data_IF_028619028097
#
_entry.id   IF_028619028097
#
_cell.length_a   1.000
_cell.length_b   1.000
_cell.length_c   1.000
_cell.angle_alpha   90.00
_cell.angle_beta   90.00
_cell.angle_gamma   90.00
#
_symmetry.space_group_name_H-M   'P 1'
#
loop_
_entity.id
_entity.type
_entity.pdbx_description
1 polymer ?
#
# COMPACT_ATOMS: atom_id res chain seq x y z
N UNK A 1 4.65 48.22 -10.02
CA UNK A 1 5.55 47.14 -9.45
C UNK A 1 4.20 46.26 -8.68
N UNK A 2 4.27 45.35 -9.87
CA UNK A 2 3.69 43.96 -9.75
C UNK A 2 4.29 42.73 -10.45
N UNK A 3 4.44 41.78 -9.52
CA UNK A 3 5.05 40.33 -9.59
C UNK A 3 6.01 39.40 -8.70
N UNK A 4 5.43 39.81 -7.42
CA UNK A 4 6.13 39.13 -6.24
C UNK A 4 5.18 37.81 -5.78
N UNK A 5 3.75 37.68 -5.99
CA UNK A 5 2.98 36.16 -5.66
C UNK A 5 2.89 35.73 -6.05
N UNK A 6 3.56 35.54 -8.02
CA UNK A 6 3.61 33.94 -8.33
C UNK A 6 4.96 33.05 -8.23
N UNK A 7 5.84 33.85 -7.50
CA UNK A 7 6.93 32.83 -7.52
C UNK A 7 6.90 32.24 -6.10
N UNK A 8 6.19 32.42 -5.41
CA UNK A 8 6.10 31.96 -3.54
C UNK A 8 5.06 30.53 -3.88
N UNK A 9 3.84 30.80 -4.46
CA UNK A 9 3.56 29.23 -4.87
C UNK A 9 3.51 28.14 -5.62
N UNK A 10 4.41 28.61 -6.76
CA UNK A 10 5.45 28.08 -7.41
C UNK A 10 6.73 26.91 -6.56
N UNK A 11 7.03 27.68 -5.57
CA UNK A 11 8.05 27.10 -4.67
C UNK A 11 7.63 26.04 -3.89
N UNK A 12 6.49 26.21 -3.35
CA UNK A 12 5.84 25.06 -2.54
C UNK A 12 5.38 24.19 -3.42
N UNK A 13 4.92 24.18 -4.26
CA UNK A 13 4.81 22.73 -5.35
C UNK A 13 6.10 22.45 -5.95
N UNK A 14 6.86 23.34 -6.06
CA UNK A 14 8.59 22.77 -6.50
C UNK A 14 8.80 22.01 -5.52
N UNK A 15 8.91 21.99 -3.97
CA UNK A 15 9.28 21.38 -2.37
C UNK A 15 8.45 20.16 -2.16
N UNK A 16 6.94 20.52 -2.87
CA UNK A 16 5.65 19.10 -2.62
C UNK A 16 6.37 18.13 -3.86
N UNK A 17 6.74 18.21 -5.34
CA UNK A 17 7.23 17.82 -5.94
C UNK A 17 8.94 16.92 -6.42
N UNK A 18 9.72 16.89 -5.07
CA UNK A 18 10.73 16.63 -5.31
C UNK A 18 10.90 15.49 -3.95
N UNK A 19 10.66 14.30 -4.51
CA UNK A 19 11.13 12.89 -4.10
C UNK A 19 10.66 12.31 -3.06
N UNK A 20 10.47 12.92 -1.93
CA UNK A 20 10.41 12.56 -0.07
C UNK A 20 8.87 12.89 -0.21
N UNK A 21 7.64 13.32 -0.76
CA UNK A 21 6.76 13.09 -0.75
C UNK A 21 5.45 11.87 -1.28
N UNK A 22 6.06 11.59 -2.26
CA UNK A 22 5.96 10.23 -3.10
C UNK A 22 5.57 9.08 -2.00
N UNK A 23 6.70 9.06 -1.50
CA UNK A 23 6.58 7.97 -0.79
C UNK A 23 5.68 8.11 0.54
N UNK A 24 5.24 9.16 1.02
CA UNK A 24 4.14 9.24 2.02
C UNK A 24 3.11 9.06 1.60
N UNK A 25 2.94 10.02 0.68
CA UNK A 25 1.13 9.52 0.22
C UNK A 25 0.74 8.03 0.04
N UNK A 26 1.56 7.29 -0.79
CA UNK A 26 1.53 6.03 -1.18
C UNK A 26 1.60 5.20 0.51
N UNK A 27 2.54 5.70 1.13
CA UNK A 27 2.33 4.45 2.23
C UNK A 27 1.02 4.50 2.92
N UNK A 28 0.60 6.19 3.38
CA UNK A 28 -0.67 6.13 3.67
C UNK A 28 -2.16 5.42 2.99
N UNK A 29 -2.17 5.58 1.58
CA UNK A 29 -2.92 5.03 0.48
C UNK A 29 -2.70 3.22 0.61
N UNK A 30 -1.64 2.92 0.57
CA UNK A 30 -0.72 1.20 0.79
C UNK A 30 -1.23 0.68 2.58
N UNK A 31 -0.99 1.68 3.59
CA UNK A 31 -1.73 1.15 5.22
C UNK A 31 -3.08 1.40 4.78
N UNK A 32 -3.83 1.90 4.02
CA UNK A 32 -5.19 2.11 4.32
C UNK A 32 -6.10 1.17 3.48
N UNK A 33 -5.52 0.84 2.28
CA UNK A 33 -6.05 0.16 1.64
C UNK A 33 -6.14 -1.24 2.21
N UNK A 34 -4.41 -1.75 2.69
CA UNK A 34 -4.43 -2.72 3.60
C UNK A 34 -5.54 -3.25 4.73
N UNK A 35 -5.00 -2.05 5.41
CA UNK A 35 -6.27 -2.34 6.56
C UNK A 35 -7.58 -2.67 6.27
N UNK A 36 -8.45 -2.05 5.27
CA UNK A 36 -9.36 -2.19 4.73
C UNK A 36 -9.62 -3.74 4.14
N UNK A 37 -8.73 -3.85 3.11
CA UNK A 37 -8.29 -5.30 2.76
C UNK A 37 -8.56 -6.20 3.58
N UNK A 38 -7.56 -6.38 4.60
CA UNK A 38 -7.39 -7.68 5.92
C UNK A 38 -8.67 -7.34 6.82
N UNK A 39 -9.77 -6.47 6.57
CA UNK A 39 -10.67 -6.22 7.60
C UNK A 39 -10.37 -5.54 9.03
N UNK A 40 -9.67 -4.77 9.13
CA UNK A 40 -9.20 -3.77 10.09
C UNK A 40 -10.09 -2.39 10.27
N UNK A 41 -10.55 -2.03 8.84
CA UNK A 41 -11.26 -1.59 9.13
C UNK A 41 -12.53 -1.89 8.10
N UNK A 42 -13.92 -0.96 8.12
CA UNK A 42 -15.31 -1.82 7.77
C UNK A 42 -15.40 -0.94 6.74
N UNK A 43 -14.93 0.29 6.39
CA UNK A 43 -15.50 0.74 5.22
C UNK A 43 -14.47 2.32 4.85
N UNK A 44 -14.41 2.08 3.88
CA UNK A 44 -14.06 3.57 3.21
C UNK A 44 -14.27 4.32 2.36
N UNK A 45 -15.06 5.38 2.55
CA UNK A 45 -16.22 6.33 1.81
C UNK A 45 -15.29 8.00 1.47
N UNK A 46 -15.44 7.66 -0.45
CA UNK A 46 -14.61 8.82 -0.96
C UNK A 46 -15.87 9.76 -1.26
N UNK A 47 -16.07 11.34 -0.26
CA UNK A 47 -17.56 11.79 -0.61
C UNK A 47 -17.25 12.88 -1.75
N UNK A 48 -16.18 13.41 -1.99
CA UNK A 48 -15.96 13.66 -3.38
C UNK A 48 -16.54 13.23 -4.54
N UNK A 49 -16.13 11.62 -4.76
CA UNK A 49 -16.81 10.69 -5.68
C UNK A 49 -18.24 10.32 -5.09
N UNK A 50 -19.23 11.27 -5.23
CA UNK A 50 -20.34 11.04 -4.90
C UNK A 50 -20.56 9.65 -4.08
N UNK A 51 -19.84 10.56 -3.01
CA UNK A 51 -19.66 9.12 -1.79
C UNK A 51 -19.80 7.74 -2.18
N UNK A 52 -18.97 7.25 -3.06
CA UNK A 52 -18.18 6.12 -3.73
C UNK A 52 -17.54 5.63 -2.42
N UNK A 53 -18.52 4.42 -1.98
CA UNK A 53 -17.50 3.04 -1.42
C UNK A 53 -16.62 2.53 -1.74
N UNK A 54 -15.27 2.11 -1.30
CA UNK A 54 -13.98 1.29 -2.03
C UNK A 54 -15.02 0.03 -1.53
N UNK A 55 -14.60 -1.01 -2.51
CA UNK A 55 -14.93 -2.37 -2.66
C UNK A 55 -13.45 -3.07 -1.94
N UNK A 56 -13.27 -4.20 -1.00
CA UNK A 56 -11.90 -4.81 -0.69
C UNK A 56 -11.08 -5.35 -2.13
N UNK A 57 -11.79 -5.93 -3.15
CA UNK A 57 -11.33 -5.21 -4.58
C UNK A 57 -10.34 -4.59 -4.67
N UNK A 58 -11.18 -3.06 -4.80
CA UNK A 58 -10.89 -1.83 -5.29
C UNK A 58 -9.25 -1.77 -4.43
N UNK A 59 -9.37 -1.91 -3.06
CA UNK A 59 -8.27 -2.25 -2.55
C UNK A 59 -7.21 -2.99 -2.26
N UNK A 60 -7.21 -4.05 -2.37
CA UNK A 60 -6.59 -4.32 -3.15
C UNK A 60 -5.43 -4.49 -4.38
N UNK A 61 -6.81 -4.20 -5.40
CA UNK A 61 -5.57 -3.30 -6.66
C UNK A 61 -4.87 -2.10 -6.57
N UNK A 62 -6.05 -1.12 -5.50
CA UNK A 62 -5.04 0.21 -5.34
C UNK A 62 -3.39 -0.22 -4.96
N UNK A 63 -3.71 -0.78 -3.66
CA UNK A 63 -2.60 -1.38 -2.98
C UNK A 63 -1.34 -2.17 -3.50
N UNK A 64 -1.54 -2.67 -4.25
CA UNK A 64 -0.72 -3.34 -5.05
C UNK A 64 -0.28 -2.42 -6.77
N UNK A 65 -1.15 -1.40 -6.65
CA UNK A 65 -0.64 -1.06 -8.05
C UNK A 65 0.33 0.33 -6.99
N UNK A 66 -0.47 0.93 -5.81
CA UNK A 66 0.96 1.75 -5.11
C UNK A 66 2.10 0.80 -4.92
N UNK A 67 2.07 -0.02 -4.32
CA UNK A 67 3.33 -0.74 -3.77
C UNK A 67 4.24 -1.13 -5.23
N UNK A 68 3.55 -1.78 -6.35
CA UNK A 68 4.25 -1.79 -7.63
C UNK A 68 5.65 -0.70 -7.68
N UNK A 69 4.42 0.75 -7.58
CA UNK A 69 4.73 2.46 -7.99
C UNK A 69 5.75 2.49 -7.26
N UNK A 70 5.54 2.09 -5.63
CA UNK A 70 6.77 2.87 -4.72
C UNK A 70 8.14 1.77 -4.85
N UNK A 71 8.00 0.21 -5.43
CA UNK A 71 8.57 -0.47 -5.75
C UNK A 71 9.79 0.11 -6.76
N UNK A 72 9.25 0.44 -8.21
CA UNK A 72 9.69 0.68 -9.18
C UNK A 72 10.25 2.18 -8.77
N UNK A 73 9.17 3.03 -7.57
CA UNK A 73 10.68 4.36 -7.24
C UNK A 73 11.67 4.13 -6.48
N UNK A 74 11.97 2.78 -6.14
CA UNK A 74 13.17 2.63 -4.96
C UNK A 74 14.17 3.10 -5.27
N UNK A 75 15.50 3.09 -4.75
CA UNK A 75 16.76 2.81 -5.33
C UNK A 75 17.39 1.64 -5.95
N UNK A 76 16.68 0.82 -5.59
CA UNK A 76 17.07 -0.83 -5.55
C UNK A 76 16.23 -1.19 -6.43
N UNK A 77 15.74 -0.57 -7.51
CA UNK A 77 15.12 -0.97 -8.71
C UNK A 77 14.74 -2.26 -8.91
N UNK A 78 16.09 -3.15 -8.85
CA UNK A 78 16.30 -4.57 -9.47
C UNK A 78 16.28 -5.14 -8.13
N UNK A 79 15.59 -6.67 -8.29
CA UNK A 79 15.15 -7.41 -7.36
C UNK A 79 16.37 -7.95 -6.86
N UNK A 80 17.01 -8.79 -7.79
CA UNK A 80 18.40 -8.78 -7.79
C UNK A 80 19.59 -8.20 -6.85
N UNK A 81 19.17 -7.10 -6.57
CA UNK A 81 20.28 -6.83 -5.56
C UNK A 81 19.47 -6.75 -3.74
N UNK A 82 18.64 -7.37 -3.68
CA UNK A 82 17.80 -7.35 -2.18
C UNK A 82 18.30 -9.23 -1.71
N UNK A 83 18.76 -8.94 -0.38
CA UNK A 83 19.01 -10.59 0.50
C UNK A 83 17.65 -10.83 -0.22
N UNK A 84 18.59 -12.39 0.68
CA UNK A 84 16.86 -13.30 -0.42
C UNK A 84 15.85 -13.14 0.74
N UNK A 85 15.84 -12.88 2.12
CA UNK A 85 14.90 -12.43 2.94
C UNK A 85 13.93 -11.41 2.30
N UNK A 86 14.60 -10.44 1.63
CA UNK A 86 14.24 -8.98 1.47
C UNK A 86 13.16 -9.61 -0.23
N UNK A 87 13.84 -10.16 -0.83
CA UNK A 87 13.39 -10.79 -2.03
C UNK A 87 11.86 -11.49 -1.31
N UNK A 88 12.03 -12.59 -0.08
CA UNK A 88 10.70 -13.24 0.07
C UNK A 88 9.93 -12.35 0.53
N UNK A 89 10.34 -11.01 1.30
CA UNK A 89 9.63 -10.17 1.54
C UNK A 89 8.73 -9.78 0.43
N UNK A 90 9.08 -9.05 -0.47
CA UNK A 90 8.85 -8.53 -1.44
C UNK A 90 7.78 -9.50 -2.46
N UNK A 91 8.06 -10.32 -2.70
CA UNK A 91 7.32 -11.46 -2.88
C UNK A 91 5.84 -11.49 -2.05
N UNK A 92 6.36 -11.78 -1.09
CA UNK A 92 4.90 -12.17 -0.15
C UNK A 92 4.18 -11.06 -0.12
N UNK A 93 4.27 -9.99 -0.41
CA UNK A 93 2.88 -8.45 -0.08
C UNK A 93 1.68 -8.93 -1.58
N UNK A 94 2.46 -9.37 -2.89
CA UNK A 94 1.61 -9.75 -3.61
C UNK A 94 0.88 -11.20 -3.94
N UNK A 95 1.05 -12.02 -3.18
CA UNK A 95 1.13 -13.15 -3.15
C UNK A 95 -0.17 -13.25 -2.00
N UNK A 96 -0.12 -12.74 -0.93
CA UNK A 96 -1.06 -12.26 0.48
C UNK A 96 -1.86 -11.56 -0.28
N UNK A 97 -1.69 -10.03 -0.71
CA UNK A 97 -3.02 -9.27 -0.98
C UNK A 97 -3.71 -10.14 -2.55
N UNK A 98 -3.11 -10.20 -3.52
CA UNK A 98 -4.22 -10.91 -4.43
C UNK A 98 -4.77 -12.46 -4.08
N UNK A 99 -4.07 -13.19 -3.29
CA UNK A 99 -3.84 -14.21 -3.15
C UNK A 99 -5.41 -14.39 -2.18
N UNK A 100 -5.36 -13.43 -1.04
CA UNK A 100 -6.45 -13.06 -0.22
C UNK A 100 -7.79 -12.83 -1.21
N UNK A 101 -7.61 -12.28 -1.88
CA UNK A 101 -8.18 -11.43 -2.94
C UNK A 101 -8.96 -12.22 -3.69
N UNK A 102 -8.18 -13.23 -4.63
CA UNK A 102 -8.93 -13.74 -5.63
C UNK A 102 -8.33 -14.95 -5.11
N UNK A 103 -7.87 -15.96 -4.32
CA UNK A 103 -7.68 -17.19 -3.77
C UNK A 103 -8.46 -17.74 -2.69
N UNK A 104 -9.46 -18.50 -3.24
CA UNK A 104 -10.34 -18.98 -1.63
C UNK A 104 -9.15 -19.74 -0.81
N UNK A 105 -8.88 -20.59 -1.12
CA UNK A 105 -7.72 -21.38 -0.43
C UNK A 105 -6.88 -20.81 0.32
N UNK A 106 -6.47 -19.73 0.19
CA UNK A 106 -5.74 -18.87 0.80
C UNK A 106 -6.06 -17.94 1.53
N UNK A 107 -7.46 -17.25 1.13
CA UNK A 107 -8.75 -16.66 2.08
C UNK A 107 -8.88 -17.46 3.49
N UNK A 108 -9.50 -18.85 2.89
CA UNK A 108 -9.45 -19.66 4.47
C UNK A 108 -8.37 -20.40 4.73
N UNK A 109 -7.53 -20.36 4.23
CA UNK A 109 -5.93 -20.45 4.91
C UNK A 109 -5.50 -19.42 6.00
N UNK A 110 -6.06 -18.13 5.70
CA UNK A 110 -5.05 -17.32 6.64
C UNK A 110 -6.45 -16.98 7.47
N UNK A 111 -8.06 -16.87 7.43
CA UNK A 111 -8.88 -16.52 8.23
C UNK A 111 -8.92 -17.55 9.28
N UNK A 112 -8.48 -18.89 9.29
CA UNK A 112 -8.83 -20.14 10.00
C UNK A 112 -7.24 -20.06 11.03
N UNK A 113 -6.28 -19.58 10.77
CA UNK A 113 -5.20 -19.32 11.17
C UNK A 113 -5.61 -19.51 13.24
N UNK A 114 -6.29 -18.39 13.12
CA UNK A 114 -6.72 -17.97 14.42
C UNK A 114 -7.93 -18.23 14.83
N UNK A 115 -8.72 -19.72 14.00
CA UNK A 115 -9.65 -20.15 15.14
C UNK A 115 -10.59 -19.03 14.53
N UNK A 116 -11.31 -18.71 15.72
CA UNK A 116 -12.40 -17.59 15.95
C UNK A 116 -11.96 -16.03 16.24
N UNK A 117 -10.24 -16.36 15.98
CA UNK A 117 -10.06 -14.65 15.87
C UNK A 117 -9.17 -14.40 14.95
N UNK A 118 -9.51 -12.93 14.86
CA UNK A 118 -9.22 -12.43 13.47
C UNK A 118 -7.43 -12.38 13.21
N UNK A 119 -6.57 -13.17 13.78
CA UNK A 119 -5.40 -13.09 14.24
C UNK A 119 -4.74 -13.33 12.43
N UNK A 120 -5.31 -14.31 11.97
CA UNK A 120 -4.63 -14.47 10.72
C UNK A 120 -4.57 -13.22 9.48
N UNK A 121 -5.77 -12.46 10.12
CA UNK A 121 -5.87 -11.01 8.87
C UNK A 121 -4.97 -10.24 9.19
N UNK A 122 -4.54 -10.45 10.88
CA UNK A 122 -3.86 -9.13 11.64
C UNK A 122 -2.52 -9.69 10.72
N UNK A 123 -1.91 -10.62 11.02
CA UNK A 123 -0.36 -11.48 9.96
C UNK A 123 -0.92 -10.97 9.34
N UNK A 124 -1.67 -11.49 8.29
CA UNK A 124 -1.58 -11.01 6.71
C UNK A 124 -1.23 -9.68 6.51
N UNK A 125 -1.99 -8.68 7.52
CA UNK A 125 -1.77 -7.41 7.52
C UNK A 125 -0.65 -6.89 7.51
N UNK A 126 0.00 -7.37 8.97
CA UNK A 126 1.26 -7.16 9.14
C UNK A 126 2.54 -7.64 8.38
N UNK A 127 2.43 -8.76 7.73
CA UNK A 127 3.51 -9.43 6.72
C UNK A 127 3.24 -7.99 5.34
N UNK A 128 2.41 -7.73 5.34
CA UNK A 128 2.15 -6.56 3.95
C UNK A 128 2.53 -5.43 4.33
N UNK A 129 2.77 -5.03 5.63
CA UNK A 129 3.32 -3.63 5.67
C UNK A 129 4.80 -3.91 5.85
N UNK A 130 4.86 -5.13 6.49
CA UNK A 130 6.74 -5.65 6.73
C UNK A 130 7.62 -5.26 5.24
N UNK A 131 6.61 -5.87 4.29
CA UNK A 131 7.29 -5.81 2.64
C UNK A 131 6.87 -4.61 2.16
N UNK A 132 6.18 -3.88 2.34
CA UNK A 132 6.34 -2.32 2.09
C UNK A 132 7.97 -1.48 3.17
N UNK A 133 7.48 -1.77 3.70
CA UNK A 133 8.99 -1.47 4.32
C UNK A 133 10.73 -1.58 3.89
N UNK A 134 10.37 -3.02 3.10
CA UNK A 134 11.70 -3.15 2.75
C UNK A 134 11.24 -2.30 1.21
N UNK A 135 10.26 -2.53 0.60
CA UNK A 135 10.46 -1.76 -0.89
C UNK A 135 10.30 -0.32 -1.04
N UNK A 136 10.18 -0.01 0.18
CA UNK A 136 10.47 1.76 0.47
C UNK A 136 11.75 2.10 0.82
N UNK A 137 12.24 1.62 0.98
CA UNK A 137 14.12 1.65 1.49
C UNK A 137 14.67 1.39 0.34
#
# INVERSE_FOLDING_TARGET
>A
MSSSYSSSMTGALSEYANLRTLPAIFSVVFVATSLYQFGGITEITLTWFSNYSLTTEHAALAGIAVYAAAFMSSETKRFENYETWEQIALGAVPVVTLGYQYVSEITTLINDLGGTSPLGAQLAFAVTLFGWFVAVR
#
